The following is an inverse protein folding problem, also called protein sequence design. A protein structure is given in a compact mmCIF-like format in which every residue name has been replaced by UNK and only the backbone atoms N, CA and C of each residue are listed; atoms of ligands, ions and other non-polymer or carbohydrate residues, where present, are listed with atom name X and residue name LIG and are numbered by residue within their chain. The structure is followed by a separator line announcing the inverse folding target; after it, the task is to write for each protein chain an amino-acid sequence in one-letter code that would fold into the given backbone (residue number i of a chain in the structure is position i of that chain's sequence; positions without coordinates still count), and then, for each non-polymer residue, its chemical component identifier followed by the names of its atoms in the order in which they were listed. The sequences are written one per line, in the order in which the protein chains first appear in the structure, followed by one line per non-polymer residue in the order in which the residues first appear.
data_IF_796625319621
#
_entry.id   IF_796625319621
#
_cell.length_a   1.000
_cell.length_b   1.000
_cell.length_c   1.000
_cell.angle_alpha   90.00
_cell.angle_beta   90.00
_cell.angle_gamma   90.00
#
_symmetry.space_group_name_H-M   'P 1'
#
loop_
_entity.id
_entity.type
_entity.pdbx_description
1 polymer ?
#
# COMPACT_ATOMS: atom_id res chain seq x y z
N UNK A 1 -10.73 -3.49 -14.72
CA UNK A 1 -10.41 -3.22 -13.86
C UNK A 1 -9.00 -3.28 -14.66
N UNK A 2 -8.58 -2.88 -15.80
CA UNK A 2 -7.27 -3.03 -16.47
C UNK A 2 -6.73 -1.18 -17.34
N UNK A 3 -8.05 -0.29 -16.78
CA UNK A 3 -7.59 1.13 -17.66
C UNK A 3 -7.02 1.77 -16.43
N UNK A 4 -7.34 1.85 -15.12
CA UNK A 4 -6.83 2.98 -14.13
C UNK A 4 -5.02 3.22 -13.66
N UNK A 5 -4.01 2.36 -14.42
CA UNK A 5 -2.90 2.54 -14.23
C UNK A 5 -2.05 2.85 -15.25
N UNK A 6 -1.14 4.29 -15.18
CA UNK A 6 -0.32 4.42 -16.33
C UNK A 6 0.85 3.65 -16.13
N UNK A 7 1.70 3.85 -17.37
CA UNK A 7 2.53 2.99 -17.84
C UNK A 7 3.81 3.32 -16.78
N UNK A 8 3.99 4.18 -15.64
CA UNK A 8 4.73 4.90 -15.31
C UNK A 8 4.69 4.86 -14.19
N UNK A 9 3.96 3.81 -13.24
CA UNK A 9 4.20 4.14 -11.61
C UNK A 9 5.64 3.98 -10.95
N UNK A 10 5.90 4.46 -10.16
CA UNK A 10 7.29 4.65 -9.48
C UNK A 10 6.59 4.34 -7.80
N UNK A 11 7.24 3.73 -7.49
CA UNK A 11 7.23 3.13 -5.60
C UNK A 11 8.35 3.28 -5.11
N UNK A 12 8.08 4.32 -4.06
CA UNK A 12 9.02 4.77 -3.31
C UNK A 12 9.11 3.90 -2.03
N UNK A 13 10.14 3.28 -1.50
CA UNK A 13 10.34 2.88 -0.08
C UNK A 13 11.37 3.20 0.88
N UNK A 14 11.17 4.22 1.31
CA UNK A 14 12.33 4.87 2.67
C UNK A 14 12.13 3.89 3.59
N UNK A 15 13.22 3.14 4.15
CA UNK A 15 14.54 3.96 3.76
C UNK A 15 15.86 3.19 3.00
N UNK A 16 14.96 2.66 2.04
CA UNK A 16 15.59 1.22 1.13
C UNK A 16 15.09 1.72 -0.15
N UNK A 17 16.25 2.56 -1.16
CA UNK A 17 15.97 3.09 -2.43
C UNK A 17 15.48 1.53 -3.66
N UNK A 18 14.98 0.70 -3.37
CA UNK A 18 14.03 -0.10 -4.33
C UNK A 18 13.28 0.47 -5.02
N UNK A 19 13.71 1.14 -6.32
CA UNK A 19 12.91 1.76 -7.52
C UNK A 19 12.52 0.96 -8.17
N UNK A 20 11.15 0.74 -7.94
CA UNK A 20 10.18 -0.41 -9.19
C UNK A 20 9.38 0.84 -10.03
N UNK A 21 10.16 1.00 -11.36
CA UNK A 21 9.61 1.40 -12.30
C UNK A 21 8.67 0.29 -12.90
N UNK A 22 7.67 0.88 -13.30
CA UNK A 22 6.38 -0.28 -14.15
C UNK A 22 6.08 -1.07 -13.74
N UNK A 23 4.53 -0.77 -14.85
CA UNK A 23 3.03 -1.49 -13.76
C UNK A 23 3.73 -3.03 -14.01
N UNK A 24 4.34 -3.99 -14.81
CA UNK A 24 4.30 -4.62 -14.80
C UNK A 24 5.51 -5.38 -13.42
N UNK A 25 6.49 -4.34 -13.18
CA UNK A 25 6.89 -4.73 -11.78
C UNK A 25 6.22 -5.01 -10.42
N UNK A 26 5.25 -4.11 -10.38
CA UNK A 26 4.98 -3.51 -8.99
C UNK A 26 3.45 -4.73 -9.29
N UNK A 27 2.91 -4.83 -10.63
CA UNK A 27 2.03 -5.98 -10.44
C UNK A 27 2.05 -7.26 -10.12
N UNK A 28 3.91 -7.48 -11.08
CA UNK A 28 4.49 -8.45 -10.43
C UNK A 28 4.66 -9.46 -9.59
N UNK A 29 5.19 -8.18 -8.51
CA UNK A 29 5.46 -8.38 -7.18
C UNK A 29 4.01 -8.47 -6.32
N UNK A 30 3.13 -7.92 -6.50
CA UNK A 30 2.06 -7.81 -5.80
C UNK A 30 1.30 -9.00 -6.46
N UNK A 31 1.34 -10.24 -7.83
CA UNK A 31 1.51 -10.93 -7.79
C UNK A 31 2.01 -12.62 -7.68
N UNK A 32 2.98 -12.21 -7.14
CA UNK A 32 4.18 -13.08 -6.34
C UNK A 32 3.65 -13.43 -5.15
N UNK A 33 4.07 -12.44 -4.27
CA UNK A 33 4.18 -12.28 -2.66
C UNK A 33 2.80 -11.74 -2.18
N UNK A 34 1.89 -11.37 -2.56
CA UNK A 34 0.74 -10.02 -1.85
C UNK A 34 -0.60 -11.36 -2.29
N UNK A 35 -0.49 -11.72 -3.31
CA UNK A 35 -1.94 -12.42 -3.62
C UNK A 35 -2.20 -14.30 -2.50
N UNK A 36 -1.50 -13.98 -1.66
CA UNK A 36 -1.70 -15.53 -0.57
C UNK A 36 -3.08 -14.50 0.12
N UNK A 37 -4.39 -15.00 -0.80
CA UNK A 37 -5.99 -14.93 0.05
C UNK A 37 -5.70 -14.75 1.55
N UNK A 38 -6.01 -13.66 2.11
CA UNK A 38 -5.97 -12.72 3.47
C UNK A 38 -4.70 -12.36 3.79
N UNK A 39 -3.59 -12.93 3.15
CA UNK A 39 -2.31 -12.50 4.17
C UNK A 39 -2.40 -10.49 4.18
N UNK A 40 -3.39 -9.77 3.84
CA UNK A 40 -3.07 -8.40 3.95
C UNK A 40 -4.52 -8.11 4.33
N UNK A 41 -4.98 -6.71 4.61
CA UNK A 41 -6.28 -6.37 5.03
C UNK A 41 -5.49 -4.78 4.43
N UNK A 42 -6.06 -4.15 3.74
CA UNK A 42 -5.89 -2.18 3.54
C UNK A 42 -7.65 -1.54 3.58
N UNK A 43 -7.25 -0.73 4.43
CA UNK A 43 -8.12 0.32 4.32
C UNK A 43 -7.92 1.83 3.83
N UNK A 44 -9.27 2.13 3.17
CA UNK A 44 -8.62 3.24 2.72
C UNK A 44 -8.82 4.29 3.40
N UNK A 45 -7.90 5.49 3.18
CA UNK A 45 -7.94 6.34 4.22
C UNK A 45 -7.39 7.69 2.76
N UNK A 46 -7.16 8.92 3.51
CA UNK A 46 -6.52 10.28 2.45
C UNK A 46 -5.55 10.42 3.21
N UNK A 47 -4.39 11.14 2.72
CA UNK A 47 -3.24 11.74 3.45
C UNK A 47 -2.88 12.97 2.76
N UNK A 48 -3.03 14.24 3.29
CA UNK A 48 -2.64 15.55 2.69
C UNK A 48 -3.33 15.65 1.47
N UNK A 49 -4.65 15.23 1.23
CA UNK A 49 -5.72 15.53 0.27
C UNK A 49 -5.86 14.16 -0.89
N UNK A 50 -4.49 13.20 -0.52
CA UNK A 50 -4.22 12.64 -1.89
C UNK A 50 -5.01 11.05 -0.92
N UNK A 51 -5.43 10.33 -2.40
CA UNK A 51 -6.45 9.13 -1.54
C UNK A 51 -4.72 8.15 -0.86
N UNK A 52 -5.35 7.37 -0.07
CA UNK A 52 -4.29 6.83 0.44
C UNK A 52 -4.71 5.29 1.46
N UNK A 53 -3.90 4.29 1.44
CA UNK A 53 -4.35 3.35 1.91
C UNK A 53 -3.41 2.78 3.35
N UNK A 54 -4.42 2.45 4.50
CA UNK A 54 -3.71 1.78 5.68
C UNK A 54 -3.42 0.19 5.15
N UNK A 55 -2.09 0.11 5.58
CA UNK A 55 -1.95 -1.59 5.14
C UNK A 55 -2.00 -1.97 6.64
N UNK A 56 -2.26 -3.73 6.27
CA UNK A 56 -2.36 -4.44 7.63
C UNK A 56 -1.40 -6.00 7.34
N UNK A 57 -1.27 -6.27 7.42
CA UNK A 57 -0.73 -7.85 7.26
C UNK A 57 -1.20 -8.37 8.63
N UNK A 58 -1.20 -10.25 8.18
CA UNK A 58 -1.81 -10.99 8.64
C UNK A 58 -0.49 -11.63 9.66
N UNK A 59 -0.44 -11.98 10.44
CA UNK A 59 0.76 -12.28 11.76
C UNK A 59 0.34 -13.90 11.84
N UNK A 60 1.04 -14.93 12.44
CA UNK A 60 1.18 -16.36 12.29
C UNK A 60 0.34 -16.61 13.16
N UNK A 61 -0.47 -16.18 14.37
CA UNK A 61 -1.82 -16.26 15.13
C UNK A 61 -3.00 -15.35 14.33
N UNK A 62 -2.70 -15.49 13.13
CA UNK A 62 -3.96 -15.18 12.87
C UNK A 62 -4.71 -13.38 12.33
N UNK A 63 -4.11 -12.65 13.72
CA UNK A 63 -4.25 -11.40 13.79
C UNK A 63 -3.99 -10.42 12.69
N UNK A 64 -4.21 -8.96 13.17
CA UNK A 64 -3.56 -8.42 11.79
C UNK A 64 -3.04 -7.62 12.31
N UNK A 65 -2.16 -7.18 11.95
CA UNK A 65 -1.17 -5.96 12.29
C UNK A 65 -0.65 -4.88 11.59
N UNK A 66 -0.43 -3.41 12.20
CA UNK A 66 -0.78 -2.13 11.41
C UNK A 66 1.01 -2.54 10.05
N UNK A 67 0.73 -2.51 8.97
CA UNK A 67 2.00 -2.23 8.17
C UNK A 67 2.53 -1.21 7.86
N UNK A 68 2.03 -0.05 7.74
CA UNK A 68 1.98 1.15 6.98
C UNK A 68 1.25 1.52 6.23
N UNK A 69 1.41 2.56 5.37
CA UNK A 69 0.13 3.84 5.01
C UNK A 69 1.10 3.65 3.38
N UNK A 70 -0.05 3.57 2.69
CA UNK A 70 0.21 3.52 0.85
C UNK A 70 -0.44 4.82 0.07
N UNK A 71 0.21 5.97 -0.42
CA UNK A 71 -0.05 7.17 -0.77
C UNK A 71 -0.13 7.21 -1.67
N UNK A 72 -1.84 7.37 -2.70
CA UNK A 72 -1.18 7.44 -4.30
C UNK A 72 -1.63 8.47 -4.73
N UNK A 73 -0.56 8.93 -5.63
CA UNK A 73 -0.73 10.01 -6.32
C UNK A 73 -1.22 9.46 -7.65
N UNK A 74 -2.19 10.61 -7.61
CA UNK A 74 -2.85 10.46 -9.39
C UNK A 74 -2.78 11.79 -10.12
N UNK A 75 -2.79 11.61 -11.52
CA UNK A 75 -2.97 12.83 -12.50
C UNK A 75 -4.41 12.53 -13.54
N UNK A 76 -5.17 13.23 -13.01
CA UNK A 76 -6.87 13.13 -13.71
C UNK A 76 -7.09 11.44 -12.85
N UNK A 77 -7.43 10.67 -13.58
CA UNK A 77 -7.81 9.43 -12.62
C UNK A 77 -7.07 8.34 -12.63
N UNK A 78 -5.43 9.02 -13.57
CA UNK A 78 -4.53 7.77 -13.59
C UNK A 78 -3.86 7.70 -12.11
N UNK A 79 -3.56 6.69 -11.18
CA UNK A 79 -2.62 6.51 -10.31
C UNK A 79 -1.00 6.89 -10.98
N UNK A 80 -0.22 7.75 -10.89
CA UNK A 80 1.16 8.33 -11.27
C UNK A 80 2.12 7.67 -10.45
N UNK A 81 2.11 7.35 -9.00
CA UNK A 81 2.94 7.05 -8.53
C UNK A 81 2.20 6.33 -6.79
N UNK A 82 2.91 5.56 -6.29
CA UNK A 82 2.49 5.24 -5.03
C UNK A 82 3.55 4.91 -4.08
N UNK A 83 3.41 6.31 -3.33
CA UNK A 83 4.70 6.00 -1.70
C UNK A 83 4.55 4.74 -0.51
N UNK A 84 5.15 4.49 -0.58
CA UNK A 84 4.89 3.43 0.74
C UNK A 84 5.50 3.87 1.82
N UNK A 85 4.56 4.07 2.74
CA UNK A 85 5.36 4.41 3.94
C UNK A 85 5.41 2.81 4.90
N UNK A 86 6.33 2.05 4.89
CA UNK A 86 6.45 0.89 5.73
C UNK A 86 6.84 1.15 7.36
N UNK A 87 5.97 2.33 7.90
CA UNK A 87 5.91 2.89 9.56
C UNK A 87 4.66 2.40 10.48
N UNK A 88 4.57 1.11 10.96
CA UNK A 88 3.27 1.08 11.54
C UNK A 88 2.83 2.34 12.62
N UNK A 89 3.73 3.24 12.91
CA UNK A 89 3.61 4.27 14.06
C UNK A 89 2.70 4.95 13.34
N UNK A 90 2.83 5.61 12.09
CA UNK A 90 1.63 6.46 11.21
C UNK A 90 0.03 5.70 11.15
N UNK A 91 0.07 4.76 11.71
CA UNK A 91 -1.51 4.48 11.46
C UNK A 91 -2.38 4.87 12.12
N UNK A 92 -1.72 5.16 13.75
CA UNK A 92 -3.03 5.95 14.29
C UNK A 92 -2.99 7.41 13.50
N UNK A 93 -2.20 7.42 13.62
CA UNK A 93 -2.79 9.11 12.74
C UNK A 93 -3.83 9.36 11.55
N UNK A 94 -4.28 8.28 11.19
CA UNK A 94 -5.03 7.64 10.56
C UNK A 94 -6.64 7.42 11.23
N UNK A 95 -6.22 7.57 12.52
CA UNK A 95 -7.51 7.47 13.78
C UNK A 95 -7.89 5.84 13.48
N UNK A 96 -6.75 5.10 13.03
CA UNK A 96 -6.67 3.47 13.14
C UNK A 96 -6.11 2.76 13.90
N UNK A 97 -6.62 1.86 14.88
CA UNK A 97 -5.39 0.81 15.50
C UNK A 97 -4.39 0.10 15.05
N UNK A 98 -3.20 -0.69 15.74
CA UNK A 98 -2.24 -0.98 15.19
C UNK A 98 -2.53 -2.45 15.38
N UNK A 99 -3.81 -2.81 15.25
CA UNK A 99 -3.99 -4.32 15.40
C UNK A 99 -5.33 -4.40 15.09
N UNK A 100 -5.95 -5.56 14.22
CA UNK A 100 -7.00 -5.96 13.78
C UNK A 100 -7.50 -7.19 14.30
N UNK A 101 -8.66 -7.54 15.03
CA UNK A 101 -9.21 -8.80 15.25
C UNK A 101 -9.46 -9.26 13.83
N UNK A 102 -9.69 -10.58 13.71
CA UNK A 102 -10.21 -11.46 12.36
C UNK A 102 -11.16 -11.31 12.44
#
# INVERSE_FOLDING_TARGET
MVNLLRADVEMEMAPIPAWFTGRRAVVGFLASRVLRRGLWRMVPTRANGQPALVVYKRTGDGRYEAYGVQVLTLIGTRITRITAFNDPSLVPMFGLALALAT
#
